data_IF_481423624053
#
_entry.id   IF_481423624053
#
_cell.length_a   1.000
_cell.length_b   1.000
_cell.length_c   1.000
_cell.angle_alpha   90.00
_cell.angle_beta   90.00
_cell.angle_gamma   90.00
#
_symmetry.space_group_name_H-M   'P 1'
#
loop_
_entity.id
_entity.type
_entity.pdbx_description
1 polymer ?
#
# COMPACT_ATOMS: atom_id res chain seq x y z
N UNK A 1 -1.01 -9.04 -8.34
CA UNK A 1 -0.61 -7.79 -9.24
C UNK A 1 -0.38 -8.26 -10.89
N UNK A 2 -1.85 -7.16 -11.31
CA UNK A 2 -1.74 -7.57 -12.89
C UNK A 2 -0.80 -6.32 -13.26
N UNK A 3 -0.35 -7.44 -14.61
CA UNK A 3 0.91 -6.67 -15.63
C UNK A 3 0.08 -6.24 -16.57
N UNK A 4 0.97 -4.56 -17.25
CA UNK A 4 0.37 -4.20 -17.78
C UNK A 4 0.01 -4.59 -19.10
N UNK A 5 -1.35 -4.75 -19.98
CA UNK A 5 -1.38 -5.16 -21.21
C UNK A 5 -0.39 -4.36 -22.47
N UNK A 6 -0.16 -4.96 -23.48
CA UNK A 6 0.18 -4.29 -24.96
C UNK A 6 0.18 -2.79 -25.05
N UNK A 7 0.59 -2.15 -24.64
CA UNK A 7 -0.09 -1.16 -24.90
C UNK A 7 -0.23 -0.21 -26.94
N UNK A 8 1.09 -0.86 -27.49
CA UNK A 8 1.34 -0.79 -28.63
C UNK A 8 -0.03 -1.55 -29.54
N UNK A 9 -0.78 -2.50 -28.97
CA UNK A 9 -2.03 -3.33 -29.43
C UNK A 9 -3.58 -2.37 -29.10
N UNK A 10 -3.19 -1.61 -28.49
CA UNK A 10 -4.39 -0.87 -28.22
C UNK A 10 -4.50 0.79 -28.62
N UNK A 11 -5.93 0.81 -28.94
CA UNK A 11 -6.73 2.41 -29.55
C UNK A 11 -6.44 3.02 -28.53
N UNK A 12 -6.35 4.67 -28.77
CA UNK A 12 -6.37 5.95 -27.61
C UNK A 12 -7.54 5.60 -26.69
N UNK A 13 -8.66 5.14 -27.06
CA UNK A 13 -9.86 5.32 -26.52
C UNK A 13 -9.41 4.22 -25.16
N UNK A 14 -9.18 2.80 -25.95
CA UNK A 14 -8.69 1.92 -24.98
C UNK A 14 -7.89 2.47 -23.71
N UNK A 15 -6.54 2.97 -24.43
CA UNK A 15 -5.58 3.93 -22.97
C UNK A 15 -6.35 4.68 -22.29
N UNK A 16 -7.46 5.51 -22.91
CA UNK A 16 -7.93 6.01 -22.10
C UNK A 16 -9.28 5.27 -20.83
N UNK A 17 -9.51 4.40 -21.75
CA UNK A 17 -10.27 3.31 -20.37
C UNK A 17 -9.59 2.62 -19.73
N UNK A 18 -8.19 2.24 -19.86
CA UNK A 18 -7.63 1.50 -19.10
C UNK A 18 -7.02 2.94 -17.81
N UNK A 19 -6.52 3.73 -18.50
CA UNK A 19 -5.87 4.86 -17.25
C UNK A 19 -7.37 5.23 -16.55
N UNK A 20 -8.69 4.78 -17.02
CA UNK A 20 -9.87 4.98 -15.96
C UNK A 20 -9.84 4.17 -15.12
N UNK A 21 -9.66 2.72 -15.04
CA UNK A 21 -9.78 1.74 -14.67
C UNK A 21 -8.53 1.34 -13.00
N UNK A 22 -7.52 1.95 -14.08
CA UNK A 22 -6.13 2.19 -13.13
C UNK A 22 -6.28 3.08 -12.03
N UNK A 23 -7.07 4.02 -12.54
CA UNK A 23 -6.99 5.71 -11.34
C UNK A 23 -8.30 4.83 -10.21
N UNK A 24 -9.37 4.68 -10.96
CA UNK A 24 -10.53 3.90 -9.87
C UNK A 24 -9.66 2.86 -8.62
N UNK A 25 -9.05 1.61 -9.51
CA UNK A 25 -8.52 0.78 -8.70
C UNK A 25 -7.53 1.33 -7.53
N UNK A 26 -6.82 2.54 -7.78
CA UNK A 26 -5.52 3.44 -7.07
C UNK A 26 -5.95 3.99 -6.32
N UNK A 27 -6.93 4.66 -6.54
CA UNK A 27 -8.40 5.45 -5.65
C UNK A 27 -8.81 4.08 -4.41
N UNK A 28 -8.97 3.17 -4.79
CA UNK A 28 -9.40 2.25 -3.62
C UNK A 28 -8.47 1.66 -3.05
N UNK A 29 -7.26 1.70 -3.47
CA UNK A 29 -6.12 1.22 -2.72
C UNK A 29 -5.51 2.18 -2.19
N UNK A 30 -5.81 3.38 -2.37
CA UNK A 30 -5.35 4.55 -1.30
C UNK A 30 -6.51 4.94 -0.41
N UNK A 31 -7.58 4.40 -0.61
CA UNK A 31 -8.66 4.36 0.84
C UNK A 31 -8.11 3.50 1.50
N UNK A 32 -8.36 2.23 1.11
CA UNK A 32 -7.95 1.49 2.33
C UNK A 32 -6.51 1.80 3.22
N UNK A 33 -5.36 2.38 2.50
CA UNK A 33 -4.15 2.54 2.89
C UNK A 33 -4.25 3.47 4.11
N UNK A 34 -5.36 4.95 3.78
CA UNK A 34 -5.69 5.88 5.00
C UNK A 34 -6.42 5.20 6.02
N UNK A 35 -7.09 4.31 5.42
CA UNK A 35 -7.55 3.38 7.55
C UNK A 35 -6.86 2.59 7.78
N UNK A 36 -6.31 1.97 6.87
CA UNK A 36 -4.99 1.02 7.96
C UNK A 36 -3.97 2.14 9.00
N UNK A 37 -3.23 3.15 8.07
CA UNK A 37 -3.12 4.09 8.75
C UNK A 37 -3.60 4.63 9.48
N UNK A 38 -4.77 4.97 10.40
CA UNK A 38 -5.46 5.68 11.30
C UNK A 38 -5.83 4.36 12.23
N UNK A 39 -5.59 3.49 11.85
CA UNK A 39 -5.91 1.89 12.93
C UNK A 39 -4.38 1.47 13.49
N UNK A 40 -3.65 1.77 12.63
CA UNK A 40 -2.24 1.73 13.41
C UNK A 40 -1.79 2.46 14.03
N UNK A 41 -1.94 4.03 13.86
CA UNK A 41 -1.76 4.88 14.80
C UNK A 41 -2.76 4.60 16.12
N UNK A 42 -3.89 4.61 16.05
CA UNK A 42 -4.70 4.26 16.93
C UNK A 42 -4.04 2.80 18.22
N UNK A 43 -4.02 1.67 17.56
CA UNK A 43 -3.03 0.85 18.32
C UNK A 43 -2.12 0.96 18.86
N UNK A 44 -0.89 1.77 18.16
CA UNK A 44 0.54 1.97 18.53
C UNK A 44 0.51 3.41 19.63
N UNK A 45 -1.02 4.17 19.50
CA UNK A 45 -1.13 4.96 20.26
C UNK A 45 -0.97 4.58 21.83
N UNK A 46 -2.08 3.63 22.05
CA UNK A 46 -2.71 2.21 22.92
C UNK A 46 -1.67 2.12 23.34
N UNK A 47 -0.95 0.93 22.62
CA UNK A 47 0.64 0.43 23.36
C UNK A 47 1.69 1.50 24.07
N UNK A 48 1.64 2.49 23.19
CA UNK A 48 2.62 3.32 23.56
C UNK A 48 2.08 4.31 25.22
N UNK A 49 1.02 3.88 25.16
CA UNK A 49 -0.04 4.76 26.70
C UNK A 49 0.81 3.47 27.65
N UNK A 50 0.31 2.22 27.27
CA UNK A 50 1.01 1.06 28.54
C UNK A 50 1.62 0.39 28.86
N UNK A 51 2.72 1.00 27.94
CA UNK A 51 4.07 1.14 27.85
C UNK A 51 4.64 2.34 28.97
N UNK A 52 4.53 3.09 28.61
CA UNK A 52 4.36 4.27 29.68
C UNK A 52 4.25 4.00 31.33
N UNK A 53 3.02 3.59 31.43
CA UNK A 53 2.70 3.07 32.57
C UNK A 53 3.27 1.75 33.33
N UNK A 54 3.42 0.83 32.90
CA UNK A 54 4.04 -0.15 32.79
C UNK A 54 5.82 0.14 33.53
N UNK A 55 6.34 1.04 32.82
CA UNK A 55 7.42 1.83 32.96
C UNK A 55 7.59 2.64 34.43
N UNK A 56 6.48 3.25 34.18
CA UNK A 56 6.29 4.35 35.32
C UNK A 56 5.91 3.52 37.05
N UNK A 57 5.50 2.23 36.50
CA UNK A 57 5.24 1.52 37.28
C UNK A 57 6.22 0.73 38.12
N UNK A 58 7.54 0.40 37.59
CA UNK A 58 8.41 -0.38 37.34
C UNK A 58 8.46 -1.84 37.17
N UNK A 59 7.17 -2.27 36.90
CA UNK A 59 6.86 -3.88 35.92
C UNK A 59 7.26 -3.78 34.84
N UNK A 60 8.15 -3.10 33.79
CA UNK A 60 8.55 -3.37 32.63
C UNK A 60 9.49 -4.51 32.80
N UNK A 61 9.50 -5.73 31.92
CA UNK A 61 10.77 -6.51 31.37
C UNK A 61 10.95 -6.20 29.59
N UNK A 62 11.73 -5.87 29.50
CA UNK A 62 12.22 -5.85 28.36
C UNK A 62 12.36 -7.56 27.97
N UNK A 63 11.07 -6.99 26.34
CA UNK A 63 11.08 -8.37 25.57
C UNK A 63 12.15 -8.20 24.53
N UNK A 64 12.62 -9.30 24.28
CA UNK A 64 13.49 -10.28 23.59
C UNK A 64 12.53 -10.00 22.55
N UNK A 65 13.01 -10.20 21.29
CA UNK A 65 12.03 -10.45 20.38
C UNK A 65 12.33 -11.90 19.82
N UNK A 66 12.12 -13.10 19.42
CA UNK A 66 12.74 -14.48 18.97
C UNK A 66 12.83 -14.37 17.77
N UNK A 67 12.31 -13.43 16.69
CA UNK A 67 12.88 -13.30 15.40
C UNK A 67 12.72 -11.38 14.99
N UNK A 68 13.74 -11.10 14.49
CA UNK A 68 13.71 -9.72 13.49
C UNK A 68 13.36 -9.77 12.37
N UNK A 69 13.11 -10.92 11.41
CA UNK A 69 12.98 -11.30 9.97
C UNK A 69 11.08 -10.79 9.96
N UNK A 70 10.98 -10.11 9.37
CA UNK A 70 10.05 -9.79 8.89
C UNK A 70 9.76 -9.81 7.28
N UNK A 71 9.18 -10.63 6.37
CA UNK A 71 8.95 -10.84 4.53
C UNK A 71 8.69 -9.28 4.21
N UNK A 72 9.40 -8.76 3.91
CA UNK A 72 9.14 -7.33 3.19
C UNK A 72 7.54 -7.04 2.32
N UNK A 73 7.58 -8.64 1.71
CA UNK A 73 6.23 -8.88 1.20
C UNK A 73 5.30 -10.24 1.99
N UNK A 74 4.41 -10.57 1.88
CA UNK A 74 3.92 -11.36 2.07
C UNK A 74 2.60 -12.19 1.33
N UNK A 75 1.87 -10.96 1.11
CA UNK A 75 0.89 -11.41 0.04
C UNK A 75 0.95 -10.93 -1.29
N UNK A 76 -0.13 -10.36 -2.09
CA UNK A 76 -0.10 -10.31 -3.24
C UNK A 76 -0.21 -8.83 -3.44
N UNK A 77 -0.13 -7.50 -2.47
CA UNK A 77 -0.70 -6.73 -2.81
C UNK A 77 -1.96 -6.67 -2.82
N UNK A 78 -2.82 -7.10 -3.52
CA UNK A 78 -4.13 -7.47 -3.79
C UNK A 78 -4.96 -6.89 -2.87
N UNK A 79 -5.72 -5.93 -3.28
CA UNK A 79 -7.03 -5.31 -2.07
C UNK A 79 -7.97 -5.74 -2.77
N UNK A 80 -8.80 -6.89 -1.65
CA UNK A 80 -9.85 -7.39 -1.76
C UNK A 80 -10.63 -6.69 -1.67
N UNK A 81 -11.74 -6.57 -3.25
CA UNK A 81 -12.71 -5.42 -3.55
C UNK A 81 -14.02 -4.57 -2.28
N UNK A 82 -14.01 -6.16 -1.28
CA UNK A 82 -15.31 -6.28 -0.71
C UNK A 82 -14.59 -6.94 0.72
N UNK A 83 -13.22 -6.71 1.25
CA UNK A 83 -13.00 -7.03 2.84
C UNK A 83 -13.38 -5.71 3.41
N UNK A 84 -14.56 -6.21 4.56
CA UNK A 84 -15.49 -5.39 5.22
C UNK A 84 -14.45 -5.01 6.12
N UNK A 85 -13.71 -3.76 6.54
CA UNK A 85 -12.78 -3.80 7.43
C UNK A 85 -12.95 -4.30 9.13
N UNK A 86 -12.63 -5.37 9.23
CA UNK A 86 -12.73 -5.39 10.30
C UNK A 86 -12.58 -5.06 11.77
N UNK A 87 -13.93 -4.40 12.37
CA UNK A 87 -13.70 -3.69 13.74
C UNK A 87 -12.42 -3.80 14.60
N UNK A 88 -12.13 -2.94 14.75
CA UNK A 88 -10.69 -2.45 16.02
C UNK A 88 -11.49 -3.08 16.80
N UNK A 89 -10.20 -3.66 17.93
CA UNK A 89 -10.33 -4.92 18.41
C UNK A 89 -10.67 -3.68 19.80
N UNK A 90 -11.67 -4.22 21.12
CA UNK A 90 -12.05 -3.30 22.24
C UNK A 90 -10.83 -3.11 23.19
N UNK A 91 -10.03 -1.70 23.11
CA UNK A 91 -8.76 -1.15 23.71
C UNK A 91 -8.91 -1.76 25.02
N UNK A 92 -10.11 -1.48 25.47
CA UNK A 92 -9.71 -1.42 27.08
C UNK A 92 -9.79 -3.39 27.59
N UNK A 93 -10.35 -4.05 26.43
CA UNK A 93 -10.31 -5.53 26.86
C UNK A 93 -8.87 -6.74 26.31
N UNK A 94 -8.56 -6.04 25.02
CA UNK A 94 -7.28 -6.85 24.48
C UNK A 94 -6.22 -7.02 25.62
N UNK A 95 -5.33 -7.88 25.22
CA UNK A 95 -4.04 -7.95 26.47
C UNK A 95 -3.26 -7.01 25.39
N UNK A 96 -1.63 -6.93 26.24
CA UNK A 96 -0.74 -6.78 25.16
C UNK A 96 -0.35 -7.38 24.25
N UNK A 97 -0.33 -8.81 24.12
CA UNK A 97 0.59 -9.38 23.06
C UNK A 97 -0.27 -10.10 21.72
N UNK A 98 -2.05 -9.63 21.85
CA UNK A 98 -3.19 -9.46 21.32
C UNK A 98 -2.72 -8.30 19.99
N UNK A 99 -2.43 -7.31 21.22
CA UNK A 99 -2.56 -5.25 20.97
C UNK A 99 -1.51 -5.41 19.94
N UNK A 100 -0.27 -6.29 20.45
CA UNK A 100 1.28 -6.03 19.72
C UNK A 100 0.90 -7.17 18.20
N UNK A 101 0.57 -8.14 18.17
CA UNK A 101 0.02 -9.43 16.70
C UNK A 101 -0.46 -8.47 16.01
N UNK A 102 -1.74 -7.78 16.42
CA UNK A 102 -2.31 -6.44 15.37
C UNK A 102 -1.81 -6.05 15.03
N UNK A 103 -1.14 -5.09 15.37
CA UNK A 103 -0.54 -3.88 14.86
C UNK A 103 0.90 -4.61 13.94
N UNK A 104 1.31 -5.66 14.26
CA UNK A 104 2.34 -6.35 12.81
C UNK A 104 1.53 -6.48 12.20
N UNK A 105 0.64 -7.30 12.43
CA UNK A 105 -0.50 -8.00 10.85
C UNK A 105 -0.94 -6.52 10.20
N UNK A 106 -1.06 -5.36 10.56
CA UNK A 106 -1.98 -4.58 10.48
C UNK A 106 -0.66 -3.52 9.40
N UNK A 107 0.15 -3.40 9.88
CA UNK A 107 1.64 -2.95 9.17
C UNK A 107 1.90 -3.84 8.21
N UNK A 108 1.74 -5.16 8.20
CA UNK A 108 2.34 -6.40 6.91
C UNK A 108 1.26 -6.19 5.97
N UNK A 109 -0.03 -5.56 6.36
CA UNK A 109 -0.74 -5.37 5.30
C UNK A 109 -0.60 -4.27 4.30
N UNK A 110 0.12 -3.11 4.81
CA UNK A 110 -0.22 -1.93 4.89
C UNK A 110 1.41 -1.89 4.39
N UNK A 111 2.05 -2.76 4.03
CA UNK A 111 3.51 -2.04 3.17
C UNK A 111 2.70 -3.10 2.16
N UNK A 112 1.76 -4.53 1.93
CA UNK A 112 2.11 -4.61 1.26
C UNK A 112 1.18 -4.20 0.00
N UNK A 113 -0.38 -3.23 0.49
CA UNK A 113 -0.69 -2.17 -0.28
C UNK A 113 0.07 -1.04 -0.25
N UNK A 114 0.85 -0.85 -0.08
CA UNK A 114 1.93 0.26 -0.22
C UNK A 114 2.64 -0.09 -1.71
N UNK A 115 3.14 -1.33 -1.60
CA UNK A 115 3.87 -2.32 -2.84
C UNK A 115 2.77 -1.62 -3.81
N UNK A 116 1.77 -2.53 -3.93
CA UNK A 116 0.71 -2.23 -4.99
C UNK A 116 0.38 -0.96 -5.77
N UNK A 117 0.03 -0.09 -4.11
CA UNK A 117 0.06 1.63 -4.87
C UNK A 117 1.29 1.89 -5.85
N UNK A 118 2.49 1.68 -5.33
CA UNK A 118 3.24 2.22 -6.51
C UNK A 118 3.53 1.85 -7.49
N UNK A 119 3.22 0.22 -7.85
CA UNK A 119 2.89 -0.95 -8.66
C UNK A 119 2.25 0.03 -9.80
N UNK A 120 0.78 0.28 -9.77
CA UNK A 120 -0.25 1.01 -9.85
C UNK A 120 0.21 2.44 -10.36
N UNK A 121 0.83 3.56 -9.56
CA UNK A 121 1.45 4.52 -10.12
C UNK A 121 2.53 4.66 -11.07
N UNK A 122 3.37 3.62 -10.82
CA UNK A 122 4.10 3.47 -11.94
C UNK A 122 3.02 2.78 -13.10
N UNK A 123 2.20 1.85 -13.57
CA UNK A 123 1.77 1.70 -14.50
C UNK A 123 0.65 3.08 -14.98
N UNK A 124 -0.07 3.60 -13.74
CA UNK A 124 -0.74 4.88 -14.80
C UNK A 124 0.35 5.77 -15.20
N UNK A 125 1.50 6.21 -14.35
CA UNK A 125 2.68 7.21 -15.82
C UNK A 125 3.10 6.61 -16.69
N UNK A 126 3.14 5.36 -17.21
CA UNK A 126 3.65 4.81 -18.29
C UNK A 126 2.46 5.38 -19.56
N UNK A 127 1.18 4.59 -18.89
CA UNK A 127 -0.03 4.61 -19.90
C UNK A 127 -0.19 6.19 -20.35
N UNK A 128 0.09 7.24 -19.31
CA UNK A 128 -0.02 8.70 -18.96
C UNK A 128 0.69 8.74 -20.11
N UNK A 129 2.39 8.54 -20.42
CA UNK A 129 3.49 9.31 -21.08
C UNK A 129 3.05 8.30 -22.25
N UNK A 130 2.69 7.13 -22.67
CA UNK A 130 2.00 6.80 -23.40
C UNK A 130 1.43 7.48 -24.49
N UNK A 131 0.23 8.01 -23.98
CA UNK A 131 -0.78 8.68 -24.75
C UNK A 131 -0.67 10.01 -24.86
N UNK A 132 0.75 10.88 -24.15
CA UNK A 132 1.09 12.14 -24.44
C UNK A 132 1.85 11.86 -25.44
N UNK A 133 3.06 10.92 -25.75
CA UNK A 133 3.48 10.55 -26.97
C UNK A 133 2.39 10.43 -28.25
N UNK A 134 1.64 9.48 -28.26
CA UNK A 134 0.96 9.59 -29.15
C UNK A 134 0.13 10.71 -29.81
N UNK A 135 -0.47 11.82 -28.78
CA UNK A 135 -0.97 12.77 -28.92
C UNK A 135 0.19 13.89 -29.34
N UNK A 136 1.56 13.67 -29.21
CA UNK A 136 1.90 14.35 -30.66
C UNK A 136 2.51 14.31 -31.32
N UNK A 137 2.16 12.90 -32.27
CA UNK A 137 2.43 12.28 -33.45
C UNK A 137 4.54 11.70 -33.06
N UNK A 138 4.52 11.08 -31.69
CA UNK A 138 5.53 10.91 -31.07
C UNK A 138 5.78 9.10 -31.37
N UNK A 139 6.50 8.82 -31.01
CA UNK A 139 6.81 7.12 -31.16
C UNK A 139 6.23 6.39 -30.02
N UNK A 140 5.94 5.17 -29.93
CA UNK A 140 5.40 4.87 -28.63
C UNK A 140 6.44 4.73 -27.31
N UNK A 141 6.26 4.49 -26.12
CA UNK A 141 6.89 4.60 -25.00
C UNK A 141 7.72 3.24 -25.06
N UNK A 142 8.96 3.20 -25.33
CA UNK A 142 9.74 1.70 -25.14
C UNK A 142 10.37 1.99 -23.52
N UNK A 143 11.74 1.10 -23.53
CA UNK A 143 12.30 0.66 -22.04
C UNK A 143 13.33 1.79 -21.57
N UNK A 144 13.75 2.26 -23.11
CA UNK A 144 14.45 3.69 -22.54
C UNK A 144 13.73 4.49 -21.81
N UNK A 145 12.58 5.06 -21.89
CA UNK A 145 12.06 6.10 -21.48
C UNK A 145 11.43 5.52 -20.11
N UNK A 146 11.43 4.67 -19.76
CA UNK A 146 11.14 4.08 -17.99
C UNK A 146 11.97 5.22 -16.88
N UNK A 147 12.97 5.22 -17.16
CA UNK A 147 13.68 6.14 -16.10
C UNK A 147 13.34 7.53 -15.88
N UNK A 148 13.25 7.71 -16.87
CA UNK A 148 12.39 9.05 -16.97
C UNK A 148 11.21 9.13 -16.69
N UNK A 149 9.88 8.46 -16.78
CA UNK A 149 8.76 8.49 -16.31
C UNK A 149 8.54 7.98 -15.14
N UNK A 150 9.73 6.67 -14.75
CA UNK A 150 9.68 6.38 -13.56
C UNK A 150 9.90 6.63 -12.28
N UNK A 151 11.07 7.69 -12.22
CA UNK A 151 11.64 8.45 -12.23
C UNK A 151 11.46 9.93 -11.11
N UNK A 152 10.13 10.06 -11.56
CA UNK A 152 9.33 11.62 -11.28
C UNK A 152 10.43 12.53 -11.60
N UNK A 153 9.43 13.18 -12.80
CA UNK A 153 9.72 14.62 -13.51
C UNK A 153 10.19 15.38 -12.59
N UNK A 154 11.11 15.94 -11.88
CA UNK A 154 11.02 17.27 -11.35
C UNK A 154 9.88 18.23 -12.40
#
# INVERSE_FOLDING_TARGET
>A
METLPDLLSLSDDELSTLLEQLGEREDAVSRRRRVLHGRIDILRAERTARLKARVSAGNFEVRTPASFDRPIYAGTGDVPVEDELQPLPDLATVDDDTLWAEVRRLEQEEDDISLNRRVMHAQIDIVRAERTKRSRGGEHVDAGDLGSILGGGQ
#
